data_IF_796548070398
#
_entry.id   IF_796548070398
#
_cell.length_a   1.000
_cell.length_b   1.000
_cell.length_c   1.000
_cell.angle_alpha   90.00
_cell.angle_beta   90.00
_cell.angle_gamma   90.00
#
_symmetry.space_group_name_H-M   'P 1'
#
loop_
_entity.id
_entity.type
_entity.pdbx_description
1 polymer ?
#
# COMPACT_ATOMS: atom_id res chain seq x y z
N UNK A 1 -19.22 -12.27 15.14
CA UNK A 1 -18.60 -11.59 15.91
C UNK A 1 -17.79 -10.65 14.67
N UNK A 2 -17.27 -9.35 15.32
CA UNK A 2 -16.26 -8.80 14.20
C UNK A 2 -14.78 -9.81 14.25
N UNK A 3 -14.24 -9.34 12.92
CA UNK A 3 -12.59 -9.99 13.65
C UNK A 3 -11.82 -9.11 14.22
N UNK A 4 -11.24 -10.25 14.97
CA UNK A 4 -10.03 -9.49 15.39
C UNK A 4 -9.00 -8.98 14.75
N UNK A 5 -8.63 -8.30 13.90
CA UNK A 5 -7.97 -7.63 12.62
C UNK A 5 -6.21 -7.76 13.23
N UNK A 6 -6.14 -7.51 14.23
CA UNK A 6 -4.65 -7.96 14.69
C UNK A 6 -4.36 -9.33 14.56
N UNK A 7 -5.15 -10.03 15.24
CA UNK A 7 -4.79 -11.75 14.87
C UNK A 7 -5.09 -12.39 14.11
N UNK A 8 -5.99 -11.53 13.10
CA UNK A 8 -6.01 -11.92 11.59
C UNK A 8 -4.90 -11.49 10.85
N UNK A 9 -4.23 -10.40 10.60
CA UNK A 9 -2.78 -10.01 10.25
C UNK A 9 -1.93 -11.13 10.54
N UNK A 10 -1.25 -11.47 12.21
CA UNK A 10 -0.65 -12.26 12.52
C UNK A 10 -0.51 -13.73 11.98
N UNK A 11 -2.18 -13.83 11.83
CA UNK A 11 -2.15 -15.24 11.26
C UNK A 11 -1.79 -15.17 9.87
N UNK A 12 -2.27 -14.73 8.83
CA UNK A 12 -2.06 -14.09 7.76
C UNK A 12 -0.98 -14.53 7.14
N UNK A 13 0.05 -13.24 7.88
CA UNK A 13 1.21 -13.23 7.71
C UNK A 13 2.27 -13.99 7.62
N UNK A 14 2.00 -15.26 8.08
CA UNK A 14 2.66 -16.63 8.28
C UNK A 14 2.42 -17.36 6.62
N UNK A 15 1.54 -17.17 5.91
CA UNK A 15 1.58 -17.98 4.52
C UNK A 15 2.08 -17.27 4.06
N UNK A 16 3.15 -18.36 2.84
CA UNK A 16 3.83 -17.77 2.00
C UNK A 16 3.28 -16.69 0.93
N UNK A 17 2.41 -16.44 0.51
CA UNK A 17 1.78 -15.80 -0.04
C UNK A 17 1.54 -14.13 0.39
N UNK A 18 1.69 -14.19 1.63
CA UNK A 18 1.06 -13.24 2.29
C UNK A 18 2.41 -12.50 3.10
N UNK A 19 3.45 -13.12 2.48
CA UNK A 19 4.79 -13.11 3.64
C UNK A 19 5.07 -10.74 3.35
N UNK A 20 4.57 -10.29 2.93
CA UNK A 20 4.49 -8.51 2.84
C UNK A 20 3.59 -8.49 3.86
N UNK A 21 2.59 -9.05 4.32
CA UNK A 21 1.79 -8.68 5.33
C UNK A 21 2.26 -9.01 6.66
N UNK A 22 3.25 -10.04 6.30
CA UNK A 22 3.91 -10.04 7.44
C UNK A 22 5.48 -8.69 7.94
N UNK A 23 6.01 -8.56 7.14
CA UNK A 23 7.07 -7.77 6.56
C UNK A 23 6.21 -6.23 7.21
N UNK A 24 5.15 -5.58 6.92
CA UNK A 24 4.51 -4.75 7.14
C UNK A 24 4.27 -4.30 8.63
N UNK A 25 3.30 -5.82 9.02
CA UNK A 25 3.47 -5.88 10.31
C UNK A 25 4.69 -5.72 11.49
N UNK A 26 5.57 -6.20 10.78
CA UNK A 26 7.10 -6.05 11.71
C UNK A 26 7.44 -4.55 11.66
N UNK A 27 7.31 -3.96 10.27
CA UNK A 27 7.73 -2.26 10.36
C UNK A 27 6.78 -1.46 11.00
N UNK A 28 5.11 -1.88 11.16
CA UNK A 28 4.48 -1.61 12.34
C UNK A 28 4.37 -1.30 13.26
N UNK A 29 5.16 -2.17 13.77
CA UNK A 29 5.77 -2.81 15.49
C UNK A 29 7.41 -1.63 15.76
N UNK A 30 7.76 -1.39 14.75
CA UNK A 30 8.81 -0.78 15.27
C UNK A 30 8.33 1.07 15.78
N UNK A 31 9.15 1.15 16.63
CA UNK A 31 8.82 2.10 17.57
C UNK A 31 9.15 3.29 17.22
N UNK A 32 10.44 3.18 16.57
CA UNK A 32 11.76 4.09 15.97
C UNK A 32 11.35 4.49 14.64
N UNK A 33 11.09 5.72 14.51
CA UNK A 33 10.60 6.17 13.17
C UNK A 33 11.66 6.31 11.63
N UNK A 34 12.44 7.10 12.31
CA UNK A 34 13.68 7.02 11.67
C UNK A 34 14.45 5.86 11.24
N UNK A 35 14.25 4.80 11.91
CA UNK A 35 15.13 3.29 11.19
C UNK A 35 14.26 2.44 10.83
N UNK A 36 12.71 2.93 10.59
CA UNK A 36 11.80 2.07 9.93
C UNK A 36 12.35 1.52 8.39
N UNK A 37 12.83 2.28 7.64
CA UNK A 37 13.68 1.85 6.85
C UNK A 37 14.81 1.76 5.96
N UNK A 38 15.44 1.60 7.21
CA UNK A 38 17.28 1.55 7.11
C UNK A 38 17.95 -0.18 6.73
N UNK A 39 16.92 -0.51 7.38
CA UNK A 39 17.45 -1.96 6.92
C UNK A 39 16.64 -3.03 5.26
N UNK A 40 16.53 -1.84 4.64
CA UNK A 40 15.89 -1.50 3.20
C UNK A 40 16.73 -1.71 2.06
N UNK A 41 18.14 -2.12 1.87
CA UNK A 41 19.24 -1.67 0.85
C UNK A 41 18.05 -0.95 -0.28
N UNK A 42 17.83 -1.56 -0.96
CA UNK A 42 16.46 -1.22 -1.98
C UNK A 42 15.96 -0.02 -2.34
N UNK A 43 15.72 0.15 -1.01
CA UNK A 43 14.86 1.56 -0.58
C UNK A 43 16.05 3.13 -0.07
N UNK A 44 17.19 2.43 0.12
CA UNK A 44 18.25 3.26 0.43
C UNK A 44 19.30 3.51 -1.36
N UNK A 45 18.50 2.90 -2.10
CA UNK A 45 19.14 3.04 -3.82
C UNK A 45 18.09 4.19 -4.20
N UNK A 46 16.69 3.87 -3.80
CA UNK A 46 15.68 4.35 -4.42
C UNK A 46 15.67 5.93 -3.99
N UNK A 47 15.99 6.36 -2.88
CA UNK A 47 16.65 7.62 -2.04
C UNK A 47 17.86 8.17 -2.83
N UNK A 48 18.86 7.48 -2.88
CA UNK A 48 19.74 8.27 -3.75
C UNK A 48 19.66 8.46 -5.55
N UNK A 49 19.22 7.44 -5.96
CA UNK A 49 18.52 7.61 -7.11
C UNK A 49 17.93 9.00 -7.35
N UNK A 50 16.62 9.17 -6.34
CA UNK A 50 15.48 10.16 -7.18
C UNK A 50 15.67 11.18 -5.84
N UNK A 51 16.46 11.27 -4.94
CA UNK A 51 17.07 12.39 -4.13
C UNK A 51 17.11 14.14 -4.72
N UNK A 52 18.03 13.49 -5.86
CA UNK A 52 18.87 14.80 -6.31
C UNK A 52 17.92 15.33 -7.57
N UNK A 53 16.90 14.71 -8.42
CA UNK A 53 15.90 14.97 -9.18
C UNK A 53 14.81 15.37 -7.99
N UNK A 54 14.36 15.29 -7.17
CA UNK A 54 13.52 15.78 -6.58
C UNK A 54 13.18 17.18 -5.96
N UNK A 55 15.06 17.42 -5.50
CA UNK A 55 15.44 18.56 -4.72
C UNK A 55 15.50 19.89 -6.31
N UNK A 56 15.89 18.88 -7.16
CA UNK A 56 15.78 20.05 -8.24
C UNK A 56 14.57 20.38 -9.32
N UNK A 57 13.49 19.89 -8.69
CA UNK A 57 11.79 20.27 -9.13
C UNK A 57 11.34 20.73 -7.83
N UNK A 58 10.23 21.61 -8.16
CA UNK A 58 9.37 22.70 -7.06
C UNK A 58 8.55 21.92 -6.73
N UNK A 59 8.13 20.39 -7.00
CA UNK A 59 6.76 19.43 -6.31
C UNK A 59 7.40 18.10 -6.56
N UNK A 60 6.65 17.74 -5.59
CA UNK A 60 6.82 16.16 -5.69
C UNK A 60 5.95 15.26 -6.65
N UNK A 61 4.94 16.14 -7.46
CA UNK A 61 3.59 15.77 -8.52
C UNK A 61 4.80 16.00 -9.79
N UNK A 62 5.49 16.58 -9.80
CA UNK A 62 6.84 16.68 -11.19
C UNK A 62 7.03 15.27 -11.14
N UNK A 63 7.69 14.75 -9.98
CA UNK A 63 8.45 13.49 -9.96
C UNK A 63 7.46 12.74 -10.22
N UNK A 64 6.60 12.21 -9.68
CA UNK A 64 5.97 11.32 -10.03
C UNK A 64 4.54 10.61 -10.78
N UNK A 65 4.74 12.50 -11.54
CA UNK A 65 4.41 12.09 -12.82
C UNK A 65 5.33 11.43 -13.92
N UNK A 66 6.70 11.46 -13.84
CA UNK A 66 7.67 11.29 -14.86
C UNK A 66 7.60 9.53 -14.32
N UNK A 67 8.20 9.36 -12.96
CA UNK A 67 8.31 8.19 -12.31
C UNK A 67 7.61 7.71 -11.50
N UNK A 68 6.58 7.41 -11.94
CA UNK A 68 5.33 6.73 -10.44
C UNK A 68 5.30 5.10 -10.72
N UNK A 69 5.70 5.09 -12.12
CA UNK A 69 5.49 3.36 -12.14
C UNK A 69 6.56 2.54 -11.36
N UNK A 70 8.24 3.39 -11.62
CA UNK A 70 9.18 2.39 -11.03
C UNK A 70 9.55 2.83 -9.20
N UNK A 71 8.78 3.78 -8.62
CA UNK A 71 8.72 4.41 -7.70
C UNK A 71 7.68 3.40 -6.60
N UNK A 72 6.46 3.55 -7.53
CA UNK A 72 5.67 2.19 -6.86
C UNK A 72 5.62 1.13 -6.39
N UNK A 73 6.21 0.89 -7.97
CA UNK A 73 6.78 -1.49 -8.24
C UNK A 73 7.78 -1.38 -8.04
N UNK A 74 8.52 -0.33 -7.02
CA UNK A 74 9.59 -0.58 -6.19
C UNK A 74 8.51 -0.84 -4.89
N UNK A 75 8.40 0.02 -4.59
CA UNK A 75 7.45 0.17 -2.91
C UNK A 75 6.06 -1.19 -3.04
N UNK A 76 5.77 -1.33 -3.93
CA UNK A 76 4.55 -2.58 -4.19
C UNK A 76 5.42 -4.00 -4.28
N UNK A 77 6.38 -4.25 -5.19
CA UNK A 77 7.91 -5.58 -4.97
C UNK A 77 8.62 -5.51 -3.90
N UNK A 78 8.58 -4.75 -3.08
CA UNK A 78 9.52 -4.80 -1.45
C UNK A 78 9.03 -5.04 -0.58
N UNK A 79 7.98 -3.88 -0.51
CA UNK A 79 7.10 -4.02 0.97
C UNK A 79 5.74 -5.09 0.52
N UNK A 80 5.59 -4.72 -0.48
CA UNK A 80 3.96 -5.61 -0.97
C UNK A 80 4.36 -6.48 -2.57
N UNK A 81 5.02 -7.43 -2.48
CA UNK A 81 4.71 -8.37 -3.88
C UNK A 81 3.45 -9.04 -4.08
N UNK A 82 2.61 -7.82 -3.86
CA UNK A 82 1.33 -8.17 -4.81
C UNK A 82 1.59 -8.49 -6.18
N UNK A 83 1.74 -9.75 -6.49
CA UNK A 83 2.06 -9.88 -8.42
C UNK A 83 1.23 -9.31 -9.22
N UNK A 84 -0.12 -8.75 -8.88
CA UNK A 84 -0.88 -8.40 -10.17
C UNK A 84 -1.65 -7.15 -9.72
N UNK A 85 -1.15 -6.24 -9.07
CA UNK A 85 -1.14 -4.59 -8.96
C UNK A 85 -0.91 -3.93 -10.05
N UNK A 86 -1.65 -3.06 -10.57
CA UNK A 86 -1.23 -1.04 -11.48
C UNK A 86 -1.73 -0.19 -10.30
N UNK A 87 -0.70 0.43 -10.86
CA UNK A 87 -0.66 1.75 -10.24
C UNK A 87 -0.91 2.59 -11.47
N UNK A 88 -2.10 3.71 -11.39
CA UNK A 88 -1.84 4.59 -12.51
C UNK A 88 -1.72 5.96 -11.42
N UNK A 89 -0.99 6.87 -12.71
CA UNK A 89 -0.76 8.43 -12.44
C UNK A 89 -1.79 8.98 -12.98
N UNK A 90 -2.87 10.01 -11.91
CA UNK A 90 -4.02 10.73 -12.46
C UNK A 90 -3.37 11.98 -11.89
N UNK A 91 -3.47 12.86 -13.02
CA UNK A 91 -3.05 14.09 -12.44
C UNK A 91 -4.73 14.95 -11.96
N UNK A 92 -4.56 15.69 -11.09
CA UNK A 92 -5.31 16.06 -10.47
C UNK A 92 -5.77 17.24 -10.87
N UNK A 93 -7.00 16.96 -11.26
CA UNK A 93 -7.62 18.30 -12.19
C UNK A 93 -7.72 20.37 -10.98
N UNK A 94 -7.28 20.68 -12.03
CA UNK A 94 -7.02 22.21 -11.26
C UNK A 94 -8.06 22.78 -11.41
N UNK A 95 -8.69 23.06 -9.95
CA UNK A 95 -7.64 23.84 -8.65
C UNK A 95 -8.33 22.38 -8.23
N UNK A 96 -7.20 21.45 -7.67
CA UNK A 96 -7.85 20.59 -6.41
C UNK A 96 -6.87 20.50 -5.04
N UNK A 97 -6.86 20.12 -3.97
CA UNK A 97 -6.24 20.63 -2.74
C UNK A 97 -5.43 19.27 -2.96
N UNK A 98 -4.79 19.13 -3.95
CA UNK A 98 -3.85 17.75 -4.09
C UNK A 98 -3.16 17.67 -5.00
N UNK A 99 -1.83 17.50 -4.68
CA UNK A 99 -0.64 17.55 -5.31
C UNK A 99 -0.28 16.19 -6.60
N UNK A 100 -1.13 15.44 -5.78
CA UNK A 100 -0.90 14.05 -6.76
C UNK A 100 -2.23 13.02 -6.68
N UNK A 101 -2.64 12.62 -7.20
CA UNK A 101 -3.78 11.14 -7.44
C UNK A 101 -3.27 9.89 -8.33
N UNK A 102 -3.18 8.60 -7.64
CA UNK A 102 -3.24 7.22 -8.11
C UNK A 102 -3.94 6.67 -7.58
N UNK A 103 -4.36 5.87 -8.47
CA UNK A 103 -5.40 4.73 -8.79
C UNK A 103 -4.36 3.69 -8.52
N UNK A 104 -4.98 2.75 -7.69
CA UNK A 104 -4.44 1.69 -7.64
C UNK A 104 -5.27 0.43 -7.42
N UNK A 105 -4.89 -0.46 -8.29
CA UNK A 105 -5.79 -2.24 -8.24
C UNK A 105 -5.25 -3.47 -7.54
N UNK A 106 -5.30 -3.96 -7.21
CA UNK A 106 -4.88 -5.18 -6.55
C UNK A 106 -6.23 -6.51 -7.20
N UNK A 107 -5.32 -7.44 -7.53
CA UNK A 107 -5.86 -8.87 -7.88
C UNK A 107 -5.78 -9.60 -6.67
N UNK A 108 -6.89 -10.13 -6.06
CA UNK A 108 -6.51 -11.14 -5.21
C UNK A 108 -7.16 -13.01 -6.05
N UNK A 109 -6.79 -13.20 -6.10
CA UNK A 109 -6.53 -14.60 -6.90
C UNK A 109 -7.48 -15.77 -5.88
N UNK A 110 -8.47 -16.99 -6.51
CA UNK A 110 -9.25 -17.58 -5.95
C UNK A 110 -8.12 -18.13 -4.67
N UNK A 111 -6.95 -18.71 -4.50
CA UNK A 111 -5.91 -19.39 -3.66
C UNK A 111 -5.93 -18.58 -2.79
N UNK A 112 -5.66 -17.10 -2.92
CA UNK A 112 -5.48 -16.00 -1.76
C UNK A 112 -7.03 -15.73 -0.59
N UNK A 113 -7.69 -15.86 -1.86
CA UNK A 113 -9.18 -15.37 -1.08
C UNK A 113 -9.91 -16.89 -0.62
N UNK A 114 -8.89 -17.91 -0.95
CA UNK A 114 -9.36 -18.93 0.07
C UNK A 114 -8.70 -19.11 1.94
N UNK A 115 -7.33 -19.03 1.25
CA UNK A 115 -6.49 -18.86 2.72
C UNK A 115 -7.37 -17.64 3.58
N UNK A 116 -7.89 -16.41 3.31
CA UNK A 116 -8.34 -15.43 3.48
C UNK A 116 -9.54 -15.81 4.69
N UNK A 117 -10.56 -16.79 3.81
CA UNK A 117 -11.90 -17.22 4.22
C UNK A 117 -11.50 -18.24 5.46
N UNK A 118 -10.29 -18.97 5.34
CA UNK A 118 -9.86 -20.10 6.17
C UNK A 118 -9.74 -19.40 7.63
N UNK A 119 -8.85 -18.11 7.43
CA UNK A 119 -8.54 -17.52 8.59
C UNK A 119 -9.90 -16.43 9.64
N UNK A 120 -10.84 -16.33 8.82
CA UNK A 120 -11.87 -15.96 9.40
C UNK A 120 -12.95 -16.55 9.82
N UNK A 121 -12.33 -18.48 9.26
CA UNK A 121 -13.36 -18.86 9.74
C UNK A 121 -12.62 -19.92 11.06
N UNK A 122 -11.38 -19.68 11.27
CA UNK A 122 -10.38 -19.73 12.83
C UNK A 122 -10.76 -18.80 13.70
N UNK A 123 -11.22 -17.31 13.11
CA UNK A 123 -11.15 -16.66 14.12
C UNK A 123 -12.55 -16.63 14.45
N UNK A 124 -13.34 -17.08 13.91
CA UNK A 124 -15.28 -17.34 14.11
C UNK A 124 -15.67 -15.77 13.38
N UNK A 125 -14.90 -15.10 12.13
CA UNK A 125 -15.44 -13.73 12.11
C UNK A 125 -16.71 -14.20 11.29
N UNK A 126 -17.68 -12.98 11.52
CA UNK A 126 -18.85 -12.91 10.68
C UNK A 126 -18.46 -11.55 9.37
N UNK A 127 -17.79 -11.19 9.67
CA UNK A 127 -17.62 -10.27 8.45
C UNK A 127 -17.54 -10.69 7.41
N UNK A 128 -18.00 -9.93 6.55
CA UNK A 128 -18.18 -10.06 5.14
C UNK A 128 -16.76 -9.82 4.57
N UNK A 129 -15.97 -10.76 3.47
CA UNK A 129 -14.97 -10.77 2.48
C UNK A 129 -14.10 -9.25 2.49
N UNK A 130 -15.25 -9.06 1.64
CA UNK A 130 -15.21 -7.47 1.09
C UNK A 130 -14.75 -6.49 2.08
N UNK A 131 -14.88 -6.44 3.28
CA UNK A 131 -14.69 -5.83 4.54
C UNK A 131 -13.43 -5.61 4.91
N UNK A 132 -12.89 -7.30 5.06
CA UNK A 132 -11.94 -8.06 5.46
C UNK A 132 -10.85 -7.28 4.29
N UNK A 133 -10.81 -7.08 3.20
CA UNK A 133 -10.16 -6.66 1.87
C UNK A 133 -9.71 -5.44 1.82
N UNK A 134 -10.52 -4.57 2.00
CA UNK A 134 -10.31 -3.12 2.50
C UNK A 134 -9.54 -2.50 3.59
N UNK A 135 -9.78 -3.83 4.32
CA UNK A 135 -8.69 -3.38 5.94
C UNK A 135 -7.78 -3.76 5.59
N UNK A 136 -7.72 -4.95 5.03
CA UNK A 136 -6.20 -5.38 4.50
C UNK A 136 -5.22 -4.50 3.46
N UNK A 137 -5.92 -3.86 2.15
CA UNK A 137 -5.53 -2.86 1.68
C UNK A 137 -4.78 -2.21 2.67
N UNK A 138 -5.76 -1.24 3.47
CA UNK A 138 -5.32 -0.06 4.10
C UNK A 138 -4.26 -0.56 5.18
N UNK A 139 -4.49 -1.64 5.71
CA UNK A 139 -2.99 -1.99 6.60
C UNK A 139 -1.69 -2.01 5.82
N UNK A 140 -1.95 -2.63 4.71
CA UNK A 140 -0.63 -2.90 3.67
C UNK A 140 -0.36 -2.07 3.40
N UNK A 141 -1.20 -0.82 2.32
CA UNK A 141 -0.19 0.41 2.22
C UNK A 141 0.14 1.82 3.52
N UNK A 142 -0.48 1.43 4.65
CA UNK A 142 -0.21 2.20 5.48
C UNK A 142 1.04 2.83 5.70
N UNK A 143 2.01 1.97 5.48
CA UNK A 143 3.21 2.61 5.06
C UNK A 143 3.77 3.74 4.13
N UNK A 144 3.12 3.50 3.26
CA UNK A 144 3.34 4.27 2.27
C UNK A 144 3.68 5.81 2.50
N UNK A 145 2.88 6.23 3.31
CA UNK A 145 3.10 8.05 3.58
C UNK A 145 4.54 8.44 3.88
N UNK A 146 4.71 7.58 5.32
CA UNK A 146 5.93 7.66 6.31
C UNK A 146 7.08 7.35 5.16
N UNK A 147 6.91 6.07 4.23
CA UNK A 147 8.19 6.43 3.30
C UNK A 147 8.39 7.04 2.50
N UNK A 148 7.22 7.76 2.07
CA UNK A 148 7.14 8.86 1.02
C UNK A 148 8.13 10.06 1.42
N UNK A 149 7.33 10.51 3.25
CA UNK A 149 8.03 11.29 3.67
C UNK A 149 9.97 11.52 3.75
N UNK A 150 10.15 10.40 4.43
CA UNK A 150 11.58 9.40 4.61
C UNK A 150 12.51 9.76 3.27
N UNK A 151 12.12 9.05 1.94
CA UNK A 151 12.32 9.02 0.82
C UNK A 151 12.96 11.26 0.39
N UNK A 152 11.81 11.67 0.79
CA UNK A 152 11.94 12.89 0.04
C UNK A 152 12.27 14.20 1.46
N UNK A 153 12.26 13.89 2.37
CA UNK A 153 12.59 14.62 3.54
C UNK A 153 11.85 16.03 3.98
N UNK A 154 10.52 15.38 3.63
CA UNK A 154 9.09 16.45 3.12
C UNK A 154 8.02 15.91 3.65
N UNK A 155 7.10 16.24 4.81
CA UNK A 155 6.11 16.02 5.06
C UNK A 155 5.17 16.04 3.96
N UNK A 156 4.19 14.49 4.09
CA UNK A 156 3.25 14.76 2.79
C UNK A 156 1.98 14.75 4.02
N UNK A 157 0.93 14.77 3.62
CA UNK A 157 -0.82 14.16 4.04
C UNK A 157 -1.22 13.66 2.67
N UNK A 158 -1.66 12.50 3.31
CA UNK A 158 -1.73 11.37 2.31
C UNK A 158 -3.60 10.87 2.88
N UNK A 159 -3.98 10.86 1.73
CA UNK A 159 -5.48 10.65 1.94
C UNK A 159 -5.98 9.02 1.12
N UNK A 160 -6.92 8.13 2.03
CA UNK A 160 -6.94 6.52 1.08
C UNK A 160 -9.15 7.49 0.97
N UNK A 161 -8.95 7.19 -0.48
CA UNK A 161 -10.44 7.43 -0.62
C UNK A 161 -10.88 6.18 -1.66
N UNK A 162 -12.54 6.13 -1.88
CA UNK A 162 -12.86 5.05 -2.38
C UNK A 162 -12.40 3.68 -2.58
N UNK A 163 -12.07 3.20 -1.74
CA UNK A 163 -11.53 2.08 -1.33
C UNK A 163 -12.72 1.13 -1.61
N UNK A 164 -13.21 0.51 -3.15
CA UNK A 164 -13.59 -0.69 -2.82
C UNK A 164 -13.28 -2.19 -3.37
N UNK A 165 -14.36 -2.83 -2.83
CA UNK A 165 -13.46 -4.66 -2.75
C UNK A 165 -14.86 -5.37 -4.12
N UNK A 166 -14.48 -6.04 -5.23
CA UNK A 166 -15.56 -6.18 -5.95
C UNK A 166 -15.09 -7.70 -6.69
N UNK A 167 -16.19 -8.26 -6.45
CA UNK A 167 -16.06 -9.92 -6.59
C UNK A 167 -16.42 -9.87 -8.26
N UNK A 168 -15.28 -10.66 -8.89
CA UNK A 168 -15.26 -11.27 -10.11
C UNK A 168 -16.50 -12.19 -10.30
N UNK A 169 -16.43 -12.68 -11.47
CA UNK A 169 -17.46 -13.48 -12.06
C UNK A 169 -16.96 -14.63 -11.73
N UNK A 170 -15.61 -15.01 -11.62
CA UNK A 170 -14.49 -16.39 -11.16
C UNK A 170 -14.55 -16.45 -10.03
N UNK A 171 -15.36 -15.90 -9.01
CA UNK A 171 -15.06 -16.25 -7.78
C UNK A 171 -13.75 -15.42 -6.95
N UNK A 172 -13.19 -14.69 -8.08
CA UNK A 172 -11.65 -13.78 -7.06
C UNK A 172 -12.39 -12.03 -6.94
N UNK A 173 -11.37 -11.54 -6.17
CA UNK A 173 -11.52 -10.29 -6.24
C UNK A 173 -10.62 -9.27 -6.53
N UNK A 174 -11.53 -8.02 -6.50
CA UNK A 174 -10.48 -6.75 -7.11
C UNK A 174 -10.85 -6.08 -6.08
N UNK A 175 -9.71 -5.04 -5.58
CA UNK A 175 -9.63 -3.86 -4.93
C UNK A 175 -8.99 -2.94 -5.62
N UNK A 176 -9.85 -1.43 -5.34
CA UNK A 176 -9.53 -0.48 -6.12
C UNK A 176 -9.60 0.67 -5.29
N UNK A 177 -8.53 1.48 -5.36
CA UNK A 177 -8.17 2.87 -3.73
C UNK A 177 -7.97 3.73 -5.18
N UNK A 178 -8.07 5.01 -4.51
CA UNK A 178 -7.58 6.14 -5.05
C UNK A 178 -6.91 7.25 -3.46
N UNK A 179 -5.32 6.87 -3.98
CA UNK A 179 -4.44 7.43 -3.07
C UNK A 179 -4.01 8.71 -3.68
N UNK A 180 -4.45 9.89 -2.48
CA UNK A 180 -4.16 11.33 -2.72
C UNK A 180 -3.06 11.61 -1.73
N UNK A 181 -2.35 13.08 -2.15
CA UNK A 181 -1.37 13.48 -1.58
C UNK A 181 -0.90 14.75 -1.74
N UNK A 182 -0.86 15.64 -0.94
CA UNK A 182 -0.44 16.98 -0.58
C UNK A 182 0.62 17.32 0.18
N UNK A 183 1.69 17.89 -0.31
CA UNK A 183 3.29 18.54 0.53
C UNK A 183 2.76 19.53 1.13
N UNK A 184 3.03 19.42 2.07
CA UNK A 184 2.70 20.39 3.58
C UNK A 184 3.86 21.53 3.69
#
# INVERSE_FOLDING_TARGET
MSINFKKFIKRIGKETDFKPIRNQLLISLQKDSENKYKNYPRLLELMKKYWPEYKARSRISNLLKDHHEEIFNFYLNTLFPFRKGGLTYDDPEAPTPVDFKLVYKYHYNSKEIGVIREVMEELNSTDKVENVLKRLFIFAISSFGPMVEQIFERPFAFQFSNIDANQLSNGEWEVIAIISGREQ
#
